data_IF_854337044467
#
_entry.id   IF_854337044467
#
_cell.length_a   1.000
_cell.length_b   1.000
_cell.length_c   1.000
_cell.angle_alpha   90.00
_cell.angle_beta   90.00
_cell.angle_gamma   90.00
#
_symmetry.space_group_name_H-M   'P 1'
#
loop_
_entity.id
_entity.type
_entity.pdbx_description
1 polymer ?
#
# COMPACT_ATOMS: atom_id res chain seq x y z
N UNK A 1 -26.95 -32.88 -2.28
CA UNK A 1 -26.01 -31.82 -3.40
C UNK A 1 -25.61 -31.05 -2.07
N UNK A 2 -24.43 -31.15 -1.81
CA UNK A 2 -23.92 -30.83 -0.73
C UNK A 2 -22.62 -29.33 -0.98
N UNK A 3 -23.42 -28.21 -0.94
CA UNK A 3 -23.40 -26.62 -1.14
C UNK A 3 -21.24 -26.68 -0.79
N UNK A 4 -20.00 -26.58 -1.64
CA UNK A 4 -18.87 -26.55 -1.13
C UNK A 4 -18.32 -25.19 -0.68
N UNK A 5 -18.96 -24.70 0.29
CA UNK A 5 -18.15 -23.53 0.96
C UNK A 5 -16.66 -23.06 0.48
N UNK A 6 -16.64 -22.41 -0.31
CA UNK A 6 -14.96 -22.31 -0.96
C UNK A 6 -13.88 -21.57 0.84
N UNK A 7 -13.03 -22.26 0.61
CA UNK A 7 -12.72 -22.14 1.65
C UNK A 7 -11.95 -20.37 1.95
N UNK A 8 -12.70 -19.35 2.02
CA UNK A 8 -12.26 -17.88 2.31
C UNK A 8 -10.11 -18.36 3.04
N UNK A 9 -9.57 -18.22 1.71
CA UNK A 9 -8.19 -17.98 2.39
C UNK A 9 -8.31 -17.11 2.90
N UNK A 10 -8.12 -16.55 3.83
CA UNK A 10 -7.70 -14.93 4.06
C UNK A 10 -6.24 -14.65 3.56
N UNK A 11 -6.60 -14.52 2.66
CA UNK A 11 -5.67 -13.28 1.98
C UNK A 11 -5.22 -11.96 2.79
N UNK A 12 -4.06 -11.68 2.99
CA UNK A 12 -3.53 -10.51 3.41
C UNK A 12 -3.92 -9.11 2.89
N UNK A 13 -3.75 -7.94 3.30
CA UNK A 13 -4.41 -6.74 2.62
C UNK A 13 -4.06 -6.74 1.10
N UNK A 14 -5.00 -6.75 0.29
CA UNK A 14 -5.24 -6.58 -1.22
C UNK A 14 -4.34 -5.21 -1.63
N UNK A 15 -4.43 -4.30 -0.88
CA UNK A 15 -3.74 -2.90 -0.85
C UNK A 15 -3.13 -2.71 0.09
N UNK A 16 -1.61 -1.90 -0.47
CA UNK A 16 -1.02 -1.19 0.79
C UNK A 16 -1.21 -0.06 0.81
N UNK A 17 -1.56 0.60 1.42
CA UNK A 17 -1.48 2.24 1.65
C UNK A 17 -0.21 2.90 1.98
N UNK A 18 0.85 3.73 1.18
CA UNK A 18 1.95 3.65 1.75
C UNK A 18 1.94 5.46 1.83
N UNK A 19 1.94 5.78 3.43
CA UNK A 19 1.47 6.93 3.84
C UNK A 19 2.83 7.99 4.25
N UNK A 20 2.16 9.11 3.69
CA UNK A 20 3.64 10.31 4.02
C UNK A 20 2.93 11.34 4.92
N UNK A 21 2.97 11.51 6.14
CA UNK A 21 1.92 11.73 7.40
C UNK A 21 2.66 13.28 6.98
N UNK A 22 3.83 14.05 6.94
CA UNK A 22 4.47 15.58 6.71
C UNK A 22 4.04 15.51 5.26
N UNK A 23 3.24 14.94 4.08
CA UNK A 23 3.49 15.46 2.62
C UNK A 23 2.57 17.20 2.85
N UNK A 24 2.61 17.66 1.79
CA UNK A 24 2.05 18.71 1.60
C UNK A 24 2.30 19.48 3.22
N UNK A 25 1.25 20.44 3.53
CA UNK A 25 0.87 21.35 4.95
C UNK A 25 0.52 20.64 5.53
N UNK A 26 1.43 19.29 6.13
CA UNK A 26 1.08 18.35 6.78
C UNK A 26 -0.76 17.97 7.16
N UNK A 27 -1.12 18.10 5.72
CA UNK A 27 -2.90 17.68 5.66
C UNK A 27 -2.88 16.20 5.84
N UNK A 28 -2.16 15.41 4.98
CA UNK A 28 -2.34 14.16 4.78
C UNK A 28 -2.37 13.61 6.38
N UNK A 29 -1.76 14.01 7.27
CA UNK A 29 -1.66 12.99 8.64
C UNK A 29 -3.31 13.36 9.24
N UNK A 30 -4.38 14.20 8.78
CA UNK A 30 -5.59 14.65 8.86
C UNK A 30 -6.35 13.71 7.51
N UNK A 31 -6.01 14.31 6.85
CA UNK A 31 -6.59 14.00 5.34
C UNK A 31 -6.74 12.00 5.57
N UNK A 32 -5.50 11.32 6.28
CA UNK A 32 -6.22 9.85 6.23
C UNK A 32 -7.17 9.17 6.69
N UNK A 33 -7.26 9.51 8.16
CA UNK A 33 -8.69 8.91 8.43
C UNK A 33 -9.95 8.94 7.17
N UNK A 34 -10.33 10.24 6.79
CA UNK A 34 -11.47 10.16 5.74
C UNK A 34 -10.84 9.63 4.66
N UNK A 35 -9.81 9.42 4.17
CA UNK A 35 -9.08 8.63 2.94
C UNK A 35 -8.87 6.95 3.26
N UNK A 36 -9.09 6.57 4.12
CA UNK A 36 -9.56 4.91 4.82
C UNK A 36 -10.83 4.85 4.57
N UNK A 37 -11.14 6.08 5.46
CA UNK A 37 -12.78 5.81 5.73
C UNK A 37 -13.66 5.38 3.92
N UNK A 38 -12.79 6.50 3.52
CA UNK A 38 -13.80 6.22 1.89
C UNK A 38 -13.07 5.07 0.95
N UNK A 39 -11.96 4.54 1.43
CA UNK A 39 -11.51 3.35 0.70
C UNK A 39 -11.84 2.03 0.97
N UNK A 40 -12.91 2.24 2.53
CA UNK A 40 -13.54 1.03 2.92
C UNK A 40 -14.32 1.10 2.91
N UNK A 41 -15.42 2.09 2.56
CA UNK A 41 -17.03 2.56 1.82
C UNK A 41 -16.79 1.96 0.40
N UNK A 42 -15.74 2.03 -0.14
CA UNK A 42 -16.05 1.26 -1.61
C UNK A 42 -15.07 -0.15 -1.45
N UNK A 43 -15.11 -0.57 -0.29
CA UNK A 43 -14.85 -2.18 -0.60
C UNK A 43 -13.46 -2.33 -0.77
N UNK A 44 -12.55 -1.67 -0.70
CA UNK A 44 -10.96 -1.52 -1.06
C UNK A 44 -10.51 -1.84 0.59
N UNK A 45 -9.83 -3.55 -0.06
CA UNK A 45 -9.15 -4.09 1.21
C UNK A 45 -7.82 -3.74 1.64
N UNK A 46 -7.57 -2.67 2.93
CA UNK A 46 -6.22 -2.11 2.94
C UNK A 46 -5.53 -2.12 4.14
N UNK A 47 -4.24 -2.20 4.37
CA UNK A 47 -3.66 -1.60 5.09
C UNK A 47 -2.77 -0.67 4.97
N UNK A 48 -2.47 0.21 6.23
CA UNK A 48 -1.56 1.41 6.36
C UNK A 48 -0.28 0.85 6.60
N UNK A 49 1.03 1.58 6.23
CA UNK A 49 1.87 1.79 6.63
C UNK A 49 2.76 3.50 6.47
N UNK A 50 3.75 3.80 7.22
CA UNK A 50 3.58 5.74 7.56
C UNK A 50 5.01 5.22 7.31
N UNK A 51 5.54 6.65 6.27
CA UNK A 51 6.55 6.88 6.69
C UNK A 51 7.16 8.04 7.52
N UNK A 52 8.73 7.66 8.00
CA UNK A 52 9.12 8.44 8.59
C UNK A 52 10.09 9.72 8.67
N UNK A 53 10.48 9.69 7.35
CA UNK A 53 11.95 10.46 6.84
C UNK A 53 11.81 9.96 4.79
N UNK A 54 12.43 10.73 4.46
CA UNK A 54 12.82 10.81 2.77
C UNK A 54 13.22 9.20 2.58
N UNK A 55 13.03 8.65 1.69
CA UNK A 55 13.59 7.34 1.47
C UNK A 55 12.71 6.18 1.92
N UNK A 56 11.91 6.15 2.80
CA UNK A 56 11.54 5.05 3.85
C UNK A 56 10.62 4.17 2.98
N UNK A 57 9.55 5.07 1.91
CA UNK A 57 8.84 4.42 0.96
C UNK A 57 9.04 3.49 0.54
N UNK A 58 10.39 3.84 -0.28
CA UNK A 58 11.12 2.75 -1.02
C UNK A 58 11.32 0.85 -0.25
N UNK A 59 11.96 1.29 0.49
CA UNK A 59 12.36 0.48 1.76
C UNK A 59 11.32 -0.87 2.05
N UNK A 60 9.88 0.28 2.50
CA UNK A 60 8.72 -0.45 2.87
C UNK A 60 8.12 -1.49 1.85
N UNK A 61 7.77 -0.60 0.60
CA UNK A 61 7.20 -1.14 -0.91
C UNK A 61 8.33 -2.50 -1.01
N UNK A 62 9.47 -2.20 -0.89
CA UNK A 62 10.07 -3.62 -1.25
C UNK A 62 10.33 -4.91 -0.19
N UNK A 63 9.35 -3.99 0.80
CA UNK A 63 9.73 -5.22 2.20
C UNK A 63 7.91 -5.87 2.23
N UNK A 64 6.85 -4.99 1.69
CA UNK A 64 5.67 -5.94 1.16
C UNK A 64 5.65 -6.53 -0.21
N UNK A 65 6.42 -6.40 -1.03
CA UNK A 65 6.54 -7.25 -2.02
C UNK A 65 7.28 -8.58 -1.52
N UNK A 66 8.17 -8.72 -1.07
CA UNK A 66 8.52 -10.05 -0.38
C UNK A 66 7.49 -10.63 0.06
N UNK A 67 6.57 -10.03 0.96
CA UNK A 67 5.46 -10.44 1.24
C UNK A 67 4.19 -10.60 0.33
N UNK A 68 3.97 -10.83 -0.84
CA UNK A 68 3.61 -11.08 -1.62
C UNK A 68 2.30 -10.06 -2.06
N UNK A 69 2.47 -8.37 -1.23
CA UNK A 69 1.47 -7.12 -1.62
C UNK A 69 1.32 -7.35 -3.11
N UNK A 70 1.13 -6.90 -4.28
CA UNK A 70 1.00 -6.34 -5.73
C UNK A 70 0.39 -5.48 -5.94
N UNK A 71 -0.24 -4.60 -5.15
CA UNK A 71 -1.64 -3.37 -5.38
C UNK A 71 -0.80 -2.46 -3.88
N UNK A 72 -0.77 -1.06 -4.27
CA UNK A 72 0.28 0.08 -3.78
C UNK A 72 -1.06 1.21 -3.79
N UNK A 73 -0.87 2.25 -2.62
CA UNK A 73 -1.53 3.68 -3.07
C UNK A 73 -0.31 4.22 -2.03
N UNK A 74 -0.27 5.11 -3.55
CA UNK A 74 0.66 6.34 -2.58
C UNK A 74 0.05 7.21 -1.83
N UNK A 75 -0.20 8.03 -0.87
CA UNK A 75 -0.84 9.07 -0.18
C UNK A 75 0.22 9.92 0.44
N UNK A 76 0.43 11.34 -0.61
CA UNK A 76 1.09 11.98 -0.50
C UNK A 76 1.54 13.01 -1.44
N UNK A 77 2.66 13.53 -1.85
CA UNK A 77 2.86 14.64 -3.11
C UNK A 77 3.57 13.67 -3.88
N UNK A 78 3.81 14.23 -5.01
CA UNK A 78 5.24 13.43 -6.12
C UNK A 78 6.21 12.87 -5.67
N UNK A 79 6.78 13.88 -4.19
CA UNK A 79 8.18 12.73 -3.80
C UNK A 79 7.70 11.47 -3.39
N UNK A 80 6.70 10.88 -2.83
CA UNK A 80 5.79 9.84 -1.90
C UNK A 80 5.85 9.18 -3.26
N UNK A 81 5.23 9.75 -4.16
CA UNK A 81 4.66 8.41 -5.53
C UNK A 81 5.92 8.15 -6.31
N UNK A 82 6.99 8.79 -6.41
CA UNK A 82 8.57 8.63 -6.61
C UNK A 82 8.79 7.59 -6.24
N UNK A 83 8.92 7.64 -4.75
CA UNK A 83 9.57 6.70 -3.79
C UNK A 83 8.90 5.39 -3.91
N UNK A 84 7.88 5.13 -3.78
CA UNK A 84 6.85 4.05 -4.23
C UNK A 84 6.85 3.41 -5.79
N UNK A 85 7.12 4.23 -6.92
CA UNK A 85 7.08 3.72 -7.73
C UNK A 85 9.26 3.34 -7.66
N UNK A 86 9.95 3.86 -7.43
CA UNK A 86 11.39 3.10 -7.10
C UNK A 86 11.26 2.04 -6.57
N UNK A 87 10.37 1.88 -5.77
CA UNK A 87 10.36 0.58 -4.63
C UNK A 87 9.69 -0.64 -5.50
N UNK A 88 9.54 -0.57 -6.01
CA UNK A 88 8.39 -1.42 -7.03
C UNK A 88 9.59 -2.02 -8.31
N UNK A 89 10.34 -0.96 -9.06
CA UNK A 89 10.97 -0.85 -10.11
C UNK A 89 12.66 -1.46 -9.69
N UNK A 90 12.61 -1.01 -8.04
CA UNK A 90 14.33 -1.07 -7.94
C UNK A 90 14.26 -2.89 -6.92
N UNK A 91 12.99 -3.36 -6.83
CA UNK A 91 12.94 -4.77 -6.39
C UNK A 91 13.76 -5.70 -6.85
N UNK A 92 13.79 -6.82 -6.49
CA UNK A 92 14.75 -7.83 -7.36
C UNK A 92 13.95 -9.09 -7.29
N UNK A 93 13.51 -9.43 -6.23
CA UNK A 93 12.46 -10.72 -5.32
C UNK A 93 12.08 -11.19 -6.25
N UNK A 94 10.88 -10.42 -7.02
CA UNK A 94 9.95 -10.73 -8.00
C UNK A 94 9.71 -10.83 -9.40
N UNK A 95 9.91 -11.79 -10.12
CA UNK A 95 10.20 -11.64 -11.78
C UNK A 95 9.14 -10.61 -11.98
N UNK A 96 9.71 -9.73 -13.11
CA UNK A 96 8.62 -8.22 -13.87
C UNK A 96 7.65 -9.41 -14.78
N UNK A 97 8.01 -10.25 -15.14
CA UNK A 97 6.76 -10.58 -15.48
C UNK A 97 5.67 -12.02 -15.36
N UNK A 98 4.89 -11.74 -15.64
CA UNK A 98 4.51 -12.84 -14.98
C UNK A 98 4.23 -14.33 -16.09
#
# INVERSE_FOLDING_TARGET
>A
MQINRKRTINKGPEWIAVVNPNAGTRKVANDWSQISEALSRWSVHHAAIFTEKRGDAIELVKQQIVLGVRHFIAVGGDGTLNEVVNGIFGQGDVPTTD
#
